data_IF_253479443738
#
_entry.id   IF_253479443738
#
_cell.length_a   1.000
_cell.length_b   1.000
_cell.length_c   1.000
_cell.angle_alpha   90.00
_cell.angle_beta   90.00
_cell.angle_gamma   90.00
#
_symmetry.space_group_name_H-M   'P 1'
#
loop_
_entity.id
_entity.type
_entity.pdbx_description
1 polymer ?
#
# COMPACT_ATOMS: atom_id res chain seq x y z
N UNK A 1 -4.76 15.74 -12.87
CA UNK A 1 -5.60 15.98 -13.61
C UNK A 1 -5.50 16.94 -14.80
N UNK A 2 -5.19 16.72 -15.97
CA UNK A 2 -5.10 17.64 -16.96
C UNK A 2 -5.55 17.20 -18.27
N UNK A 3 -5.60 17.80 -19.08
CA UNK A 3 -6.23 17.07 -20.82
C UNK A 3 -4.99 17.64 -21.59
N UNK A 4 -4.76 16.48 -21.91
CA UNK A 4 -3.14 16.68 -23.30
C UNK A 4 -3.65 17.24 -24.62
N UNK A 5 -2.71 17.83 -25.74
CA UNK A 5 -3.23 18.57 -26.56
C UNK A 5 -3.92 17.86 -27.79
N UNK A 6 -4.03 16.19 -27.57
CA UNK A 6 -4.97 15.20 -28.02
C UNK A 6 -6.29 15.56 -27.82
N UNK A 7 -6.66 16.00 -26.95
CA UNK A 7 -7.67 16.07 -25.75
C UNK A 7 -8.28 14.80 -24.86
N UNK A 8 -7.07 13.94 -24.53
CA UNK A 8 -6.80 12.91 -23.51
C UNK A 8 -6.87 13.16 -22.50
N UNK A 9 -7.97 12.84 -21.33
CA UNK A 9 -7.61 13.11 -20.33
C UNK A 9 -6.74 12.12 -19.41
N UNK A 10 -5.65 13.03 -18.46
CA UNK A 10 -4.54 12.65 -17.93
C UNK A 10 -4.25 12.58 -16.67
N UNK A 11 -4.22 11.56 -15.91
CA UNK A 11 -3.83 11.39 -13.98
C UNK A 11 -2.77 10.79 -14.00
N UNK A 12 -2.25 11.32 -12.63
CA UNK A 12 -0.57 11.43 -12.17
C UNK A 12 -1.35 10.55 -10.77
N UNK A 13 -0.86 9.80 -10.61
CA UNK A 13 -1.37 8.95 -9.34
C UNK A 13 0.07 8.75 -8.49
N UNK A 14 0.11 8.92 -7.30
CA UNK A 14 0.71 8.01 -6.45
C UNK A 14 0.51 6.38 -6.25
N UNK A 15 1.12 5.73 -6.23
CA UNK A 15 0.69 3.73 -6.25
C UNK A 15 1.12 3.79 -4.58
N UNK A 16 -0.12 3.35 -3.81
CA UNK A 16 0.02 2.06 -2.83
C UNK A 16 0.20 0.70 -3.14
N UNK A 17 0.86 -0.01 -2.49
CA UNK A 17 1.00 -1.50 -2.75
C UNK A 17 0.32 -2.18 -1.88
N UNK A 18 -0.39 -3.30 -1.89
CA UNK A 18 -0.64 -4.27 -0.79
C UNK A 18 0.75 -4.89 -0.54
N UNK A 19 0.60 -5.55 0.88
CA UNK A 19 2.05 -6.40 0.91
C UNK A 19 2.49 -7.38 0.38
N UNK A 20 1.64 -7.91 -0.44
CA UNK A 20 1.74 -9.21 -1.51
C UNK A 20 2.09 -9.03 -2.97
N UNK A 21 2.15 -7.54 -3.03
CA UNK A 21 3.16 -6.99 -4.69
C UNK A 21 4.51 -6.38 -4.26
N UNK A 22 4.87 -6.68 -2.63
CA UNK A 22 5.99 -5.96 -2.26
C UNK A 22 7.05 -7.35 -2.43
N UNK A 23 7.84 -7.26 -2.40
CA UNK A 23 9.06 -8.37 -2.76
C UNK A 23 9.31 -8.85 -1.29
N UNK A 24 8.91 -8.70 -0.06
CA UNK A 24 8.65 -9.46 0.79
C UNK A 24 7.33 -10.35 1.22
N UNK A 25 6.22 -10.06 0.40
CA UNK A 25 5.15 -10.63 0.53
C UNK A 25 4.49 -10.67 1.74
N UNK A 26 3.15 -11.10 2.41
CA UNK A 26 2.05 -11.29 3.17
C UNK A 26 3.45 -11.24 4.71
N UNK A 27 3.33 -10.81 5.58
CA UNK A 27 3.52 -10.93 6.80
C UNK A 27 2.93 -11.53 7.80
N UNK A 28 2.82 -11.70 9.17
CA UNK A 28 1.92 -12.09 10.10
C UNK A 28 1.48 -10.94 11.12
N UNK A 29 2.45 -9.95 10.88
CA UNK A 29 2.42 -8.43 11.52
C UNK A 29 1.54 -7.98 10.68
N UNK A 30 1.40 -8.02 9.60
CA UNK A 30 0.04 -6.82 8.45
C UNK A 30 -1.13 -7.24 8.95
N UNK A 31 -1.63 -8.63 8.89
CA UNK A 31 -2.85 -8.80 9.21
C UNK A 31 -3.61 -8.80 10.37
N UNK A 32 -2.31 -8.64 12.17
CA UNK A 32 -2.69 -8.31 13.20
C UNK A 32 -3.79 -7.41 13.85
N UNK A 33 -3.80 -6.09 13.28
CA UNK A 33 -4.54 -5.19 13.52
C UNK A 33 -5.92 -5.24 13.16
N UNK A 34 -6.71 -5.80 12.50
CA UNK A 34 -7.42 -6.20 11.89
C UNK A 34 -8.79 -7.22 12.76
N UNK A 35 -8.47 -7.33 14.26
CA UNK A 35 -9.39 -7.99 14.90
C UNK A 35 -10.57 -8.10 15.58
N UNK A 36 -10.83 -6.43 15.32
CA UNK A 36 -11.94 -6.23 16.00
C UNK A 36 -13.25 -6.30 15.31
N UNK A 37 -13.21 -6.12 13.73
CA UNK A 37 -14.44 -5.93 13.16
C UNK A 37 -14.63 -6.88 11.81
N UNK A 38 -15.36 -8.25 12.81
CA UNK A 38 -15.45 -9.35 11.50
C UNK A 38 -16.44 -9.19 10.33
N UNK A 39 -17.12 -8.00 10.89
CA UNK A 39 -18.42 -7.96 10.03
C UNK A 39 -17.79 -6.86 8.34
N UNK A 40 -16.53 -6.50 8.38
CA UNK A 40 -16.15 -5.75 7.14
C UNK A 40 -15.10 -6.32 6.38
N UNK A 41 -14.47 -7.23 6.77
CA UNK A 41 -12.96 -7.89 6.52
C UNK A 41 -12.37 -7.72 5.04
N UNK A 42 -13.60 -7.93 4.65
CA UNK A 42 -13.43 -8.07 2.99
C UNK A 42 -13.97 -6.52 1.88
N UNK A 43 -13.63 -5.61 2.86
CA UNK A 43 -14.26 -4.58 1.64
C UNK A 43 -13.00 -3.94 1.26
N UNK A 44 -12.75 -3.56 -0.10
CA UNK A 44 -12.03 -3.13 -0.60
C UNK A 44 -12.47 -1.36 -0.75
N UNK A 45 -12.92 -0.81 -0.13
CA UNK A 45 -12.84 0.68 0.19
C UNK A 45 -12.33 1.51 0.63
N UNK A 46 -11.90 0.38 2.48
CA UNK A 46 -10.90 1.10 3.56
C UNK A 46 -9.27 0.31 3.79
N UNK A 47 -8.65 0.87 3.70
CA UNK A 47 -7.25 0.52 4.20
C UNK A 47 -6.88 1.31 4.92
N UNK A 48 -5.56 0.58 5.61
CA UNK A 48 -4.97 1.52 6.60
C UNK A 48 -3.55 1.64 6.27
N UNK A 49 -3.09 2.61 6.14
CA UNK A 49 -1.24 2.67 5.92
C UNK A 49 -0.40 2.36 7.37
N UNK A 50 0.22 1.19 6.16
CA UNK A 50 0.92 0.24 7.10
C UNK A 50 2.77 0.65 6.92
N UNK A 51 3.15 1.05 6.19
CA UNK A 51 4.24 1.80 5.88
C UNK A 51 4.63 2.57 4.77
N UNK A 52 5.88 2.60 4.49
CA UNK A 52 6.53 3.01 3.07
C UNK A 52 7.31 2.13 2.44
N UNK A 53 6.87 2.09 0.92
CA UNK A 53 7.91 0.69 -0.01
C UNK A 53 8.83 1.69 -0.72
N UNK A 54 9.66 1.62 -1.46
CA UNK A 54 10.36 1.95 -2.39
C UNK A 54 10.63 0.90 -3.40
N UNK A 55 9.81 0.85 -4.81
CA UNK A 55 9.53 -0.04 -5.81
C UNK A 55 11.29 -0.54 -6.30
N UNK A 56 11.83 0.47 -6.37
CA UNK A 56 13.11 0.29 -7.03
C UNK A 56 14.55 -0.09 -5.86
N UNK A 57 14.51 0.06 -4.90
CA UNK A 57 15.06 -0.55 -4.17
C UNK A 57 14.72 -1.85 -3.60
N UNK A 58 13.55 -1.79 -2.89
CA UNK A 58 12.95 -3.36 -2.75
C UNK A 58 12.51 -2.97 -0.98
N UNK A 59 13.05 -1.70 -0.13
CA UNK A 59 12.99 -1.28 0.92
C UNK A 59 11.47 -0.91 1.27
N UNK A 60 11.25 -1.25 2.69
CA UNK A 60 10.12 -1.09 3.11
C UNK A 60 10.45 -0.74 4.59
N UNK A 61 9.69 0.64 4.94
CA UNK A 61 9.64 1.32 6.31
C UNK A 61 8.44 1.00 6.61
N UNK A 62 8.22 0.20 8.26
CA UNK A 62 6.65 0.40 8.86
C UNK A 62 6.00 2.21 9.08
N UNK A 63 5.34 1.98 9.82
CA UNK A 63 4.62 3.61 9.73
C UNK A 63 5.09 4.32 10.65
N UNK A 64 5.93 3.47 11.50
CA UNK A 64 6.56 4.60 12.62
C UNK A 64 8.41 4.63 12.24
N UNK A 65 8.82 4.70 10.94
CA UNK A 65 9.88 4.66 10.63
C UNK A 65 11.10 3.73 10.85
N UNK A 66 10.46 2.49 11.08
CA UNK A 66 11.61 1.34 11.55
C UNK A 66 11.74 0.40 10.50
N UNK A 67 12.59 0.34 9.60
CA UNK A 67 12.66 -0.24 8.66
C UNK A 67 12.50 -1.80 8.61
N UNK A 68 12.41 -2.91 7.95
CA UNK A 68 11.94 -3.37 8.25
C UNK A 68 12.86 -4.35 6.88
N UNK A 69 14.30 -5.26 7.83
CA UNK A 69 15.07 -6.45 7.05
C UNK A 69 14.15 -7.43 7.25
N UNK A 70 14.49 -8.16 5.98
CA UNK A 70 15.09 -9.72 5.80
C UNK A 70 15.93 -10.54 6.47
#
# INVERSE_FOLDING_TARGET
>A
MWESWGSNMVVKVKWFYHPEETKLGKRQSDGKQMTRSKKYQDRQDLYYLAGTYDPTTGRLVTADGVPILC
#
